data_IF_617171637152
#
_entry.id   IF_617171637152
#
_cell.length_a   1.000
_cell.length_b   1.000
_cell.length_c   1.000
_cell.angle_alpha   90.00
_cell.angle_beta   90.00
_cell.angle_gamma   90.00
#
_symmetry.space_group_name_H-M   'P 1'
#
loop_
_entity.id
_entity.type
_entity.pdbx_description
1 polymer ?
#
# COMPACT_ATOMS: atom_id res chain seq x y z
N UNK A 1 20.20 10.91 13.74
CA UNK A 1 19.47 9.67 14.02
C UNK A 1 18.49 9.07 12.68
N UNK A 2 19.32 8.40 12.36
CA UNK A 2 18.48 7.54 11.27
C UNK A 2 17.25 6.77 11.08
N UNK A 3 15.86 7.52 11.69
CA UNK A 3 14.78 6.80 11.91
C UNK A 3 14.32 6.02 10.21
N UNK A 4 15.44 5.13 9.94
CA UNK A 4 15.11 4.05 8.73
C UNK A 4 14.10 2.89 9.21
N UNK A 5 13.11 2.94 8.90
CA UNK A 5 11.29 2.24 9.21
C UNK A 5 12.22 0.97 8.57
N UNK A 6 12.77 -0.39 9.34
CA UNK A 6 12.95 -1.20 9.15
C UNK A 6 11.81 -2.28 9.15
N UNK A 7 11.99 -2.22 7.99
CA UNK A 7 10.68 -3.67 7.37
C UNK A 7 10.74 -4.70 7.40
N UNK A 8 10.77 -5.87 8.26
CA UNK A 8 11.59 -7.16 8.73
C UNK A 8 10.92 -7.83 6.97
N UNK A 9 10.59 -7.54 6.37
CA UNK A 9 9.76 -8.26 5.12
C UNK A 9 10.30 -7.31 3.89
N UNK A 10 10.78 -6.54 4.00
CA UNK A 10 11.41 -5.48 2.83
C UNK A 10 12.06 -6.08 1.49
N UNK A 11 12.15 -7.40 1.71
CA UNK A 11 11.99 -8.20 0.46
C UNK A 11 10.71 -8.64 -0.01
N UNK A 12 9.77 -8.91 0.45
CA UNK A 12 9.20 -10.27 0.12
C UNK A 12 8.14 -8.87 -0.36
N UNK A 13 6.96 -9.93 -1.81
CA UNK A 13 6.23 -9.15 -2.78
C UNK A 13 4.83 -9.05 -2.21
N UNK A 14 3.95 -8.36 -2.66
CA UNK A 14 2.58 -8.36 -2.37
C UNK A 14 1.95 -8.10 -3.47
N UNK A 15 1.35 -8.71 -3.27
CA UNK A 15 0.10 -8.83 -5.09
C UNK A 15 -1.31 -8.43 -4.53
N UNK A 16 -1.71 -6.89 -5.21
CA UNK A 16 -2.66 -6.39 -5.32
C UNK A 16 -3.38 -5.91 -6.45
N UNK A 17 -4.85 -6.61 -6.20
CA UNK A 17 -5.72 -6.00 -7.47
C UNK A 17 -6.15 -4.64 -7.67
N UNK A 18 -5.82 -3.61 -8.31
CA UNK A 18 -6.11 -2.56 -8.94
C UNK A 18 -6.98 -2.19 -10.42
N UNK A 19 -7.78 -1.25 -10.60
CA UNK A 19 -7.92 -1.10 -11.80
C UNK A 19 -6.80 -0.62 -12.82
N UNK A 20 -6.77 0.36 -13.94
CA UNK A 20 -6.05 0.61 -14.72
C UNK A 20 -5.94 1.74 -14.46
N UNK A 21 -6.88 2.87 -13.81
CA UNK A 21 -6.86 4.03 -13.50
C UNK A 21 -6.14 4.08 -12.04
N UNK A 22 -6.26 3.32 -11.25
CA UNK A 22 -5.38 3.25 -9.69
C UNK A 22 -4.04 2.95 -10.07
N UNK A 23 -3.68 2.28 -11.28
CA UNK A 23 -2.42 1.87 -11.51
C UNK A 23 -1.93 3.33 -11.87
N UNK A 24 -2.60 4.12 -12.93
CA UNK A 24 -2.12 5.25 -13.73
C UNK A 24 -1.81 6.13 -12.75
N UNK A 25 -2.86 6.45 -11.74
CA UNK A 25 -2.87 7.11 -10.24
C UNK A 25 -1.80 7.08 -9.64
N UNK A 26 -1.38 5.77 -8.88
CA UNK A 26 -0.16 5.33 -8.83
C UNK A 26 1.19 5.67 -8.79
N UNK A 27 1.60 5.83 -10.61
CA UNK A 27 2.50 6.20 -11.37
C UNK A 27 2.10 7.76 -11.20
N UNK A 28 1.28 8.32 -11.07
CA UNK A 28 1.46 9.77 -10.76
C UNK A 28 0.84 10.65 -11.71
N UNK A 29 0.12 9.97 -12.50
CA UNK A 29 -1.44 10.75 -13.29
C UNK A 29 -2.39 11.10 -12.68
N UNK A 30 -2.70 12.42 -13.04
CA UNK A 30 -3.61 13.10 -11.62
C UNK A 30 -4.99 12.63 -12.51
N UNK A 31 -5.81 12.63 -11.74
CA UNK A 31 -7.28 12.53 -12.37
C UNK A 31 -7.70 14.17 -12.01
N UNK A 32 -8.07 14.97 -12.27
CA UNK A 32 -8.34 16.34 -11.57
C UNK A 32 -10.24 16.71 -11.28
N UNK A 33 -10.32 15.40 -11.93
CA UNK A 33 -11.86 15.66 -12.09
C UNK A 33 -12.75 14.23 -10.88
N UNK A 34 -11.24 13.97 -10.31
CA UNK A 34 -11.66 12.30 -9.43
C UNK A 34 -10.50 11.91 -8.71
N UNK A 35 -10.37 12.65 -7.77
CA UNK A 35 -9.57 11.99 -6.35
C UNK A 35 -9.70 11.11 -6.20
N UNK A 36 -10.55 10.73 -6.00
CA UNK A 36 -11.28 9.56 -5.48
C UNK A 36 -10.73 8.06 -5.55
N UNK A 37 -9.94 8.36 -7.19
CA UNK A 37 -9.01 6.89 -7.60
C UNK A 37 -7.94 6.66 -6.92
N UNK A 38 -7.05 7.86 -6.71
CA UNK A 38 -5.85 7.68 -6.22
C UNK A 38 -5.92 7.24 -4.84
N UNK A 39 -6.79 8.31 -4.12
CA UNK A 39 -7.37 7.61 -2.51
C UNK A 39 -7.65 6.34 -2.84
N UNK A 40 -8.41 5.82 -3.62
CA UNK A 40 -8.80 4.24 -3.58
C UNK A 40 -7.83 3.30 -3.47
N UNK A 41 -6.93 3.86 -5.23
CA UNK A 41 -5.53 3.27 -5.07
C UNK A 41 -4.75 2.85 -3.62
N UNK A 42 -4.58 3.68 -3.11
CA UNK A 42 -3.63 4.08 -1.75
C UNK A 42 -4.33 3.28 -0.45
N UNK A 43 -6.22 3.45 -0.41
CA UNK A 43 -6.70 2.29 0.42
C UNK A 43 -6.28 0.82 0.29
N UNK A 44 -6.03 0.64 -1.12
CA UNK A 44 -5.88 -1.05 -1.20
C UNK A 44 -4.76 -1.54 -0.97
N UNK A 45 -3.60 -0.71 -1.01
CA UNK A 45 -2.31 -1.16 -1.03
C UNK A 45 -1.98 -1.13 0.70
N UNK A 46 -2.74 0.46 0.80
CA UNK A 46 -2.54 0.11 2.72
C UNK A 46 -3.27 -1.00 3.46
N UNK A 47 -4.64 -1.57 2.82
CA UNK A 47 -5.13 -2.94 3.53
C UNK A 47 -4.59 -4.03 3.22
N UNK A 48 -3.49 -4.04 2.22
CA UNK A 48 -3.08 -5.42 2.33
C UNK A 48 -1.81 -5.33 3.12
N UNK A 49 -0.75 -3.81 3.16
CA UNK A 49 0.12 -3.71 4.08
C UNK A 49 -0.20 -4.05 5.21
N UNK A 50 -1.38 -3.60 6.06
CA UNK A 50 -2.03 -3.79 7.08
C UNK A 50 -2.22 -5.32 7.46
N UNK A 51 -2.75 -5.95 6.68
CA UNK A 51 -2.87 -7.49 6.53
C UNK A 51 -1.59 -8.18 6.77
N UNK A 52 -0.39 -7.78 6.27
CA UNK A 52 0.77 -8.72 6.16
C UNK A 52 1.04 -8.18 7.39
N UNK A 53 1.72 -7.00 7.44
CA UNK A 53 2.38 -6.45 8.85
C UNK A 53 2.15 -6.50 10.14
N UNK A 54 0.56 -6.73 10.32
CA UNK A 54 -0.25 -7.01 11.57
C UNK A 54 -0.55 -8.00 12.43
N UNK A 55 -0.61 -9.04 11.36
CA UNK A 55 -0.49 -10.03 11.36
C UNK A 55 0.42 -10.87 12.61
N UNK A 56 1.69 -10.41 12.33
CA UNK A 56 2.75 -10.97 13.07
C UNK A 56 2.76 -10.02 14.26
N UNK A 57 2.29 -9.34 14.54
CA UNK A 57 2.32 -8.49 15.67
C UNK A 57 1.74 -9.41 16.55
N UNK A 58 0.72 -10.23 16.07
CA UNK A 58 -0.35 -10.35 17.49
C UNK A 58 0.00 -11.56 17.32
N UNK A 59 1.02 -13.19 17.05
CA UNK A 59 1.52 -13.93 16.89
C UNK A 59 2.39 -14.21 18.26
N UNK A 60 2.95 -12.86 18.47
CA UNK A 60 4.45 -13.00 20.00
C UNK A 60 3.64 -12.46 20.94
N UNK A 61 2.39 -12.96 21.65
CA UNK A 61 1.74 -12.84 22.51
C UNK A 61 1.32 -14.30 23.75
#
# INVERSE_FOLDING_TARGET
>A
MNTGIRIPQGDDTVKVELTVKEVLALTGVKFPNNHSIEISAKKKLNHVIEGHYLDESKQAH
#
